data_IF_485682395202
#
_entry.id   IF_485682395202
#
_cell.length_a   1.000
_cell.length_b   1.000
_cell.length_c   1.000
_cell.angle_alpha   90.00
_cell.angle_beta   90.00
_cell.angle_gamma   90.00
#
_symmetry.space_group_name_H-M   'P 1'
#
loop_
_entity.id
_entity.type
_entity.pdbx_description
1 polymer ?
#
# COMPACT_ATOMS: atom_id res chain seq x y z
N UNK A 1 15.98 13.69 -0.45
CA UNK A 1 14.56 13.49 0.14
C UNK A 1 14.83 12.07 0.73
N UNK A 2 15.04 11.48 1.90
CA UNK A 2 15.35 10.51 2.39
C UNK A 2 13.95 9.67 3.10
N UNK A 3 13.41 8.16 2.22
CA UNK A 3 12.18 7.20 2.40
C UNK A 3 13.24 7.18 3.82
N UNK A 4 12.70 7.11 4.85
CA UNK A 4 13.54 6.52 6.03
C UNK A 4 12.54 5.48 6.16
N UNK A 5 13.55 4.02 6.12
CA UNK A 5 12.83 2.86 6.60
C UNK A 5 13.68 2.86 8.12
N UNK A 6 13.15 3.11 8.94
CA UNK A 6 13.53 2.75 10.24
C UNK A 6 13.23 1.18 10.47
N UNK A 7 14.44 0.35 10.41
CA UNK A 7 14.21 -1.42 10.82
C UNK A 7 14.91 -1.22 12.21
N UNK A 8 13.90 -1.84 12.92
CA UNK A 8 14.39 -1.96 14.45
C UNK A 8 15.43 -2.77 14.19
N UNK A 9 16.65 -2.85 15.05
CA UNK A 9 17.68 -4.40 14.89
C UNK A 9 16.85 -5.43 14.89
N UNK A 10 17.42 -6.14 13.45
CA UNK A 10 16.96 -7.54 13.41
C UNK A 10 17.28 -8.42 14.49
N UNK A 11 16.68 -9.04 14.69
CA UNK A 11 17.09 -10.56 15.67
C UNK A 11 16.66 -11.34 14.62
N UNK A 12 17.86 -12.48 15.23
CA UNK A 12 17.81 -13.67 13.69
C UNK A 12 16.45 -14.46 13.77
N UNK A 13 15.92 -14.68 12.73
CA UNK A 13 14.74 -15.60 13.02
C UNK A 13 14.90 -16.88 13.05
N UNK A 14 14.23 -17.43 13.28
CA UNK A 14 14.06 -19.25 14.03
C UNK A 14 13.02 -19.54 12.98
N UNK A 15 13.35 -21.01 12.44
CA UNK A 15 12.46 -21.21 11.54
C UNK A 15 10.84 -21.53 11.79
N UNK A 16 10.23 -21.04 10.94
CA UNK A 16 8.54 -21.37 10.88
C UNK A 16 7.88 -21.60 11.88
N UNK A 17 6.85 -20.70 12.07
CA UNK A 17 5.66 -20.87 12.34
C UNK A 17 4.94 -19.69 11.51
N UNK A 18 3.61 -20.53 10.79
CA UNK A 18 3.02 -19.45 9.43
C UNK A 18 2.59 -17.86 10.70
N UNK A 19 3.41 -16.54 9.65
CA UNK A 19 2.50 -15.44 10.24
C UNK A 19 3.61 -14.66 9.25
N UNK A 20 2.14 -13.68 8.62
CA UNK A 20 2.81 -13.49 7.26
C UNK A 20 3.85 -12.27 7.04
N UNK A 21 4.97 -12.53 6.28
CA UNK A 21 5.40 -11.31 5.91
C UNK A 21 5.25 -10.16 5.05
N UNK A 22 5.00 -8.89 5.45
CA UNK A 22 4.52 -7.77 4.15
C UNK A 22 5.99 -7.63 3.46
N UNK A 23 6.14 -7.54 2.48
CA UNK A 23 6.90 -7.15 0.99
C UNK A 23 6.46 -5.81 0.92
N UNK A 24 7.56 -4.86 0.62
CA UNK A 24 7.25 -3.17 0.78
C UNK A 24 7.88 -3.21 -0.66
N UNK A 25 7.32 -2.44 -2.08
CA UNK A 25 7.83 -1.95 -2.93
C UNK A 25 7.85 0.07 -3.06
N UNK A 26 8.93 0.43 -2.70
CA UNK A 26 8.69 1.99 -2.56
C UNK A 26 8.74 2.43 -4.39
N UNK A 27 8.19 3.77 -4.51
CA UNK A 27 7.98 4.36 -5.97
C UNK A 27 8.03 5.81 -5.90
N UNK A 28 8.06 6.95 -6.82
CA UNK A 28 7.85 8.03 -7.06
C UNK A 28 6.82 8.50 -8.06
N UNK A 29 5.98 8.59 -7.28
CA UNK A 29 4.52 9.65 -8.62
C UNK A 29 4.01 10.74 -7.45
N UNK A 30 3.59 11.95 -8.48
CA UNK A 30 3.23 13.59 -7.79
C UNK A 30 2.37 13.15 -6.79
N UNK A 31 1.98 12.13 -6.22
CA UNK A 31 1.12 12.28 -4.94
C UNK A 31 1.25 10.84 -3.84
N UNK A 32 1.18 11.28 -2.73
CA UNK A 32 1.49 10.04 -1.66
C UNK A 32 0.39 8.87 -2.31
N UNK A 33 0.61 7.71 -1.89
CA UNK A 33 -0.29 6.56 -1.98
C UNK A 33 -0.26 4.79 -1.23
N UNK A 34 -0.66 4.52 -0.79
CA UNK A 34 -0.31 3.44 -0.72
C UNK A 34 -1.04 2.30 -1.55
N UNK A 35 -1.12 1.33 -1.89
CA UNK A 35 -1.42 0.09 -2.69
C UNK A 35 -1.11 -1.22 -2.34
N UNK A 36 -1.89 -2.03 -2.47
CA UNK A 36 -1.86 -3.56 -2.15
C UNK A 36 -2.48 -3.80 -3.53
N UNK A 37 -1.34 -5.11 -3.75
CA UNK A 37 -1.28 -6.45 -4.42
C UNK A 37 -2.25 -7.32 -4.03
N UNK A 38 -3.22 -7.75 -5.03
CA UNK A 38 -4.07 -8.83 -5.14
C UNK A 38 -3.17 -9.98 -6.31
N UNK A 39 -3.50 -11.51 -5.99
CA UNK A 39 -2.89 -12.10 -6.90
C UNK A 39 -4.14 -12.88 -7.34
N UNK A 40 -4.29 -13.43 -8.36
CA UNK A 40 -4.93 -14.60 -9.27
C UNK A 40 -4.78 -15.67 -7.88
N UNK A 41 -3.24 -16.54 -7.81
CA UNK A 41 -3.07 -17.79 -6.71
C UNK A 41 -3.35 -17.12 -5.72
N UNK A 42 -2.93 -17.91 -4.70
CA UNK A 42 -2.87 -17.41 -2.82
C UNK A 42 -1.48 -17.33 -3.05
N UNK A 43 -1.20 -16.38 -2.44
CA UNK A 43 0.71 -16.04 -1.93
C UNK A 43 0.73 -15.96 -0.44
N UNK A 44 1.88 -16.61 -0.02
CA UNK A 44 2.58 -16.49 1.07
C UNK A 44 3.10 -15.42 2.26
N UNK A 45 2.41 -14.29 1.14
CA UNK A 45 2.79 -13.03 1.75
C UNK A 45 1.83 -11.61 1.18
N UNK A 46 1.48 -10.48 2.15
CA UNK A 46 0.99 -9.59 1.70
C UNK A 46 2.02 -8.42 0.96
N UNK A 47 1.44 -8.00 0.00
CA UNK A 47 2.85 -7.01 -1.17
C UNK A 47 1.85 -5.73 -0.68
N UNK A 48 2.95 -4.21 -0.80
CA UNK A 48 2.05 -3.03 -0.56
C UNK A 48 3.28 -2.14 -1.50
N UNK A 49 2.96 -1.51 -2.33
CA UNK A 49 3.59 -0.23 -3.04
C UNK A 49 3.25 0.77 -2.28
N UNK A 50 4.57 1.40 -1.60
CA UNK A 50 4.12 2.22 -0.80
C UNK A 50 4.56 4.14 -1.71
N UNK A 51 4.68 4.51 -2.21
CA UNK A 51 4.57 5.82 -2.97
C UNK A 51 4.71 7.12 -2.06
N UNK A 52 5.83 8.01 -2.10
CA UNK A 52 5.72 9.52 -1.47
C UNK A 52 6.85 9.94 -2.26
N UNK A 53 6.35 11.34 -2.81
CA UNK A 53 7.07 11.70 -3.73
C UNK A 53 7.51 13.56 -3.55
N UNK A 54 9.03 13.99 -3.66
CA UNK A 54 9.59 15.14 -3.21
C UNK A 54 9.38 16.34 -3.00
N UNK A 55 10.11 16.93 -1.75
CA UNK A 55 9.23 18.28 -1.52
C UNK A 55 9.40 19.03 -3.30
N UNK A 56 8.34 19.74 -3.14
CA UNK A 56 7.90 21.00 -4.62
C UNK A 56 7.02 20.47 -5.48
N UNK A 57 6.21 18.93 -4.95
CA UNK A 57 5.22 18.95 -6.23
C UNK A 57 4.10 19.86 -5.79
N UNK A 58 3.90 21.20 -6.70
CA UNK A 58 2.60 21.97 -6.41
C UNK A 58 1.89 21.28 -7.63
N UNK A 59 1.77 20.12 -7.80
CA UNK A 59 0.78 19.47 -8.73
C UNK A 59 -0.15 20.58 -9.18
N UNK A 60 -0.43 21.22 -10.22
CA UNK A 60 -1.24 22.68 -10.72
C UNK A 60 -2.81 21.40 -10.34
N UNK A 61 -3.11 22.53 -9.50
CA UNK A 61 -4.64 22.07 -8.84
C UNK A 61 -5.92 21.25 -10.03
N UNK A 62 -5.66 21.52 -11.51
CA UNK A 62 -6.50 21.00 -12.48
C UNK A 62 -6.28 19.46 -12.74
N UNK A 63 -4.86 19.21 -12.27
CA UNK A 63 -4.12 17.64 -12.64
C UNK A 63 -4.88 17.34 -11.44
N UNK A 64 -5.34 17.46 -10.51
CA UNK A 64 -5.67 16.57 -9.12
C UNK A 64 -6.70 15.42 -9.57
N UNK A 65 -7.92 16.11 -10.07
CA UNK A 65 -9.07 14.99 -11.17
C UNK A 65 -8.77 14.06 -11.65
N UNK A 66 -7.45 14.27 -12.41
CA UNK A 66 -7.02 12.95 -13.01
C UNK A 66 -6.33 12.17 -12.37
N UNK A 67 -5.40 12.18 -11.20
CA UNK A 67 -5.09 11.48 -10.41
C UNK A 67 -5.86 10.99 -9.68
N UNK A 68 -7.29 11.44 -9.17
CA UNK A 68 -8.38 10.75 -8.07
C UNK A 68 -8.87 9.65 -9.30
N UNK A 69 -8.77 10.16 -10.38
CA UNK A 69 -10.26 9.45 -11.57
C UNK A 69 -8.83 7.88 -11.80
N UNK A 70 -7.44 8.36 -11.81
CA UNK A 70 -6.64 7.37 -12.08
C UNK A 70 -7.30 6.09 -11.17
N UNK A 71 -7.53 5.72 -9.83
CA UNK A 71 -7.69 5.08 -9.15
C UNK A 71 -9.37 4.77 -9.02
N UNK A 72 -9.88 5.29 -10.46
CA UNK A 72 -11.08 4.93 -10.12
C UNK A 72 -11.71 3.11 -10.51
N UNK A 73 -12.09 2.24 -10.14
CA UNK A 73 -11.99 0.57 -10.46
C UNK A 73 -12.72 0.98 -11.92
N UNK A 74 -14.02 1.69 -12.20
CA UNK A 74 -14.81 1.31 -13.26
C UNK A 74 -13.93 2.04 -14.62
N UNK A 75 -13.43 2.72 -14.46
CA UNK A 75 -12.90 3.35 -15.49
C UNK A 75 -11.43 2.58 -15.75
N UNK A 76 -10.81 1.71 -14.68
CA UNK A 76 -9.91 0.86 -15.07
C UNK A 76 -9.88 -0.25 -15.29
N UNK A 77 -10.96 -0.84 -14.95
CA UNK A 77 -11.60 -1.55 -15.75
C UNK A 77 -11.88 -2.01 -17.43
N UNK A 78 -12.79 -0.67 -17.69
CA UNK A 78 -12.61 -0.16 -18.79
C UNK A 78 -11.32 0.05 -19.93
N UNK A 79 -10.41 0.55 -19.28
CA UNK A 79 -9.31 0.64 -20.02
C UNK A 79 -8.88 -0.84 -20.08
N UNK A 80 -8.37 -1.85 -19.13
CA UNK A 80 -7.73 -3.01 -19.30
C UNK A 80 -8.31 -3.74 -19.80
N UNK A 81 -10.10 -3.78 -19.91
CA UNK A 81 -10.74 -4.35 -21.46
C UNK A 81 -10.55 -3.79 -22.78
N UNK A 82 -10.18 -2.63 -22.91
CA UNK A 82 -9.75 -2.24 -24.07
C UNK A 82 -8.07 -2.85 -24.50
N UNK A 83 -7.31 -2.51 -23.61
CA UNK A 83 -6.07 -2.69 -23.60
C UNK A 83 -5.56 -4.35 -24.40
N UNK A 84 -6.48 -5.29 -23.46
CA UNK A 84 -6.40 -6.74 -23.61
C UNK A 84 -7.21 -7.32 -25.30
N UNK A 85 -7.72 -6.22 -25.85
CA UNK A 85 -7.68 -6.89 -27.34
C UNK A 85 -6.70 -6.56 -28.13
N UNK A 86 -5.73 -6.28 -27.73
CA UNK A 86 -4.41 -6.36 -27.93
C UNK A 86 -3.76 -7.46 -28.28
N UNK A 87 -3.26 -8.07 -29.28
CA UNK A 87 -2.57 -9.66 -28.93
C UNK A 87 -0.87 -9.51 -28.71
N UNK A 88 -0.59 -8.19 -28.18
CA UNK A 88 0.57 -7.99 -27.62
C UNK A 88 0.82 -7.69 -25.92
N UNK A 89 -0.25 -7.41 -25.82
CA UNK A 89 -0.50 -7.10 -24.23
C UNK A 89 -0.85 -8.17 -23.64
N UNK A 90 -0.32 -8.75 -22.50
CA UNK A 90 -0.29 -9.94 -21.54
C UNK A 90 -1.06 -9.99 -20.44
N UNK A 91 -2.11 -10.18 -19.89
CA UNK A 91 -2.26 -10.10 -19.13
C UNK A 91 -1.68 -9.94 -17.58
N UNK A 92 -2.19 -8.47 -16.86
CA UNK A 92 -1.15 -8.00 -15.27
C UNK A 92 -1.07 -9.66 -14.67
N UNK A 93 -0.02 -9.82 -14.10
CA UNK A 93 0.06 -11.15 -13.23
C UNK A 93 -0.53 -10.39 -11.42
N UNK A 94 -1.01 -9.32 -11.51
CA UNK A 94 -0.79 -8.58 -10.38
C UNK A 94 -2.07 -7.52 -10.73
N UNK A 95 -3.27 -7.23 -9.65
CA UNK A 95 -3.96 -6.30 -9.45
C UNK A 95 -3.92 -5.30 -8.31
N UNK A 96 -3.69 -4.32 -8.38
CA UNK A 96 -3.28 -3.12 -7.25
C UNK A 96 -4.58 -2.49 -6.82
N UNK A 97 -4.85 -2.37 -5.59
CA UNK A 97 -5.77 -1.93 -5.03
C UNK A 97 -5.47 -0.77 -3.89
N UNK A 98 -5.78 1.09 -4.36
CA UNK A 98 -5.98 1.47 -3.50
C UNK A 98 -6.40 1.32 -2.17
N UNK A 99 -5.19 1.22 -0.47
CA UNK A 99 -5.69 1.03 0.48
C UNK A 99 -5.55 2.84 1.13
N UNK A 100 -4.68 3.44 0.42
CA UNK A 100 -4.11 4.96 1.07
C UNK A 100 -4.22 6.38 0.14
N UNK A 101 -4.60 7.03 0.36
CA UNK A 101 -4.15 8.43 -0.54
C UNK A 101 -5.34 7.95 -1.79
N UNK A 102 -5.25 9.08 -2.69
CA UNK A 102 -3.88 9.96 -2.75
C UNK A 102 -3.89 11.18 -1.91
N UNK A 103 -2.93 11.64 -1.26
CA UNK A 103 -2.53 12.58 -0.44
C UNK A 103 -1.35 13.72 -1.16
N UNK A 104 -1.80 14.89 -1.26
CA UNK A 104 -1.09 15.90 -2.33
C UNK A 104 -0.46 16.59 -1.04
N UNK A 105 0.91 17.23 -1.73
CA UNK A 105 1.87 18.13 -0.51
C UNK A 105 2.98 17.85 -0.20
N UNK A 106 3.57 18.91 0.72
CA UNK A 106 4.94 18.44 1.06
C UNK A 106 4.76 17.44 2.36
N UNK A 107 5.08 16.03 2.06
CA UNK A 107 4.64 15.12 3.37
C UNK A 107 5.98 13.96 2.62
N UNK A 108 6.08 13.27 4.43
CA UNK A 108 7.32 12.29 4.73
C UNK A 108 6.23 11.29 4.82
N UNK A 109 6.47 10.14 4.00
CA UNK A 109 6.24 8.24 4.70
C UNK A 109 7.59 8.28 5.46
N UNK A 110 6.97 7.19 6.62
CA UNK A 110 7.63 6.43 7.59
C UNK A 110 7.65 5.65 7.52
N UNK A 111 8.32 4.12 7.12
CA UNK A 111 7.71 2.89 7.08
C UNK A 111 8.48 2.25 8.44
N UNK A 112 7.30 1.62 9.21
CA UNK A 112 8.04 1.44 10.92
C UNK A 112 8.05 0.01 10.73
N UNK A 113 8.60 -0.64 11.20
CA UNK A 113 9.06 -2.35 11.08
C UNK A 113 9.21 -2.66 13.06
N UNK A 114 8.53 -3.60 13.33
CA UNK A 114 9.03 -4.10 14.48
C UNK A 114 8.42 -5.79 14.55
N UNK A 115 9.56 -6.57 14.44
CA UNK A 115 9.25 -7.93 13.85
C UNK A 115 8.74 -8.54 12.92
N UNK A 116 7.10 -8.90 13.01
CA UNK A 116 6.49 -9.17 12.06
C UNK A 116 5.48 -8.13 11.51
N UNK A 117 5.58 -6.88 12.32
CA UNK A 117 4.83 -5.66 12.35
C UNK A 117 5.74 -4.79 11.26
N UNK A 118 4.15 -4.26 10.62
CA UNK A 118 4.71 -3.40 9.52
C UNK A 118 3.99 -2.60 9.89
N UNK A 119 4.00 -0.80 9.76
CA UNK A 119 3.05 0.25 8.97
C UNK A 119 3.89 1.35 8.46
N UNK A 120 2.94 2.29 7.46
CA UNK A 120 3.52 2.98 7.00
C UNK A 120 2.68 4.40 7.76
N UNK A 121 3.53 4.99 8.33
CA UNK A 121 2.71 6.64 9.26
C UNK A 121 3.14 7.86 7.84
N UNK A 122 1.95 8.38 7.44
CA UNK A 122 2.66 9.86 6.85
C UNK A 122 2.17 11.10 7.44
N UNK A 123 2.92 12.09 7.08
CA UNK A 123 3.02 13.68 7.88
C UNK A 123 3.07 14.52 6.59
N UNK A 124 2.46 15.65 6.82
CA UNK A 124 2.81 16.71 5.91
C UNK A 124 3.27 17.81 7.18
N UNK A 125 4.21 18.27 6.24
CA UNK A 125 4.98 19.18 6.39
C UNK A 125 4.04 20.35 6.65
N UNK A 126 4.37 21.34 7.48
CA UNK A 126 3.47 22.52 7.38
C UNK A 126 5.05 23.78 7.82
N UNK A 127 4.32 25.24 7.25
CA UNK A 127 5.21 26.25 7.32
C UNK A 127 6.12 26.03 8.86
N UNK A 128 7.35 25.97 9.25
CA UNK A 128 8.29 25.67 10.39
C UNK A 128 9.09 24.09 10.85
N UNK A 129 9.65 24.11 11.29
CA UNK A 129 10.34 22.94 11.70
C UNK A 129 8.93 21.75 12.32
N UNK A 130 7.56 21.30 11.49
CA UNK A 130 6.18 20.98 12.30
C UNK A 130 5.53 19.89 11.12
N UNK A 131 5.27 18.76 11.45
CA UNK A 131 4.70 17.95 10.83
C UNK A 131 3.71 17.72 11.62
N UNK A 132 2.37 17.49 10.52
CA UNK A 132 1.17 17.20 11.02
C UNK A 132 0.69 15.56 10.58
N UNK A 133 -0.03 14.60 11.54
CA UNK A 133 -0.17 13.62 10.49
C UNK A 133 -1.63 13.69 9.73
N UNK A 134 -1.24 12.67 8.93
CA UNK A 134 -2.06 12.30 8.02
C UNK A 134 -2.84 11.15 7.07
N UNK A 135 -1.71 9.74 7.74
CA UNK A 135 -2.03 8.69 7.98
C UNK A 135 -1.44 7.76 8.52
N UNK A 136 -1.96 6.78 9.08
CA UNK A 136 -1.64 5.37 9.40
C UNK A 136 -2.07 4.22 8.84
N UNK A 137 -1.24 3.25 7.97
CA UNK A 137 -1.62 1.84 7.19
C UNK A 137 -0.96 1.27 7.53
N UNK A 138 -2.10 0.20 8.55
CA UNK A 138 -1.00 -0.78 8.66
C UNK A 138 -0.80 -2.14 7.27
N UNK A 139 0.47 -2.88 6.85
CA UNK A 139 0.98 -3.23 6.29
C UNK A 139 0.97 -4.97 6.50
N UNK A 140 0.81 -5.11 7.90
CA UNK A 140 0.52 -6.28 8.54
C UNK A 140 -0.90 -7.12 7.89
N UNK A 141 -0.86 -8.10 7.49
CA UNK A 141 -2.57 -8.43 7.30
C UNK A 141 -3.04 -9.27 8.42
N UNK A 142 -4.25 -8.85 9.40
CA UNK A 142 -4.87 -9.00 10.44
C UNK A 142 -5.78 -10.60 9.90
N UNK A 143 -5.42 -11.52 9.86
CA UNK A 143 -6.15 -12.58 9.19
C UNK A 143 -7.61 -12.65 9.85
N UNK A 144 -9.06 -12.04 8.70
CA UNK A 144 -10.23 -12.40 9.60
C UNK A 144 -10.47 -13.29 10.66
N UNK A 145 -10.72 -12.95 11.50
CA UNK A 145 -10.50 -14.29 12.57
C UNK A 145 -11.72 -15.10 12.45
N UNK A 146 -11.69 -16.38 12.20
CA UNK A 146 -12.40 -16.98 11.85
C UNK A 146 -13.38 -17.33 12.34
N UNK A 147 -14.76 -17.25 12.00
CA UNK A 147 -16.01 -17.55 13.03
C UNK A 147 -14.99 -19.41 13.77
N UNK A 148 -14.80 -19.12 15.34
CA UNK A 148 -14.86 -20.22 15.62
C UNK A 148 -16.65 -21.44 15.26
N UNK A 149 -15.97 -22.19 14.72
CA UNK A 149 -17.40 -23.39 15.27
C UNK A 149 -17.40 -23.91 16.02
N UNK A 150 -18.37 -23.75 16.75
CA UNK A 150 -18.91 -24.42 17.08
C UNK A 150 -20.41 -24.81 16.94
N UNK A 151 -20.95 -25.99 17.40
CA UNK A 151 -20.32 -27.03 17.91
C UNK A 151 -21.57 -28.69 17.77
N UNK A 152 -20.66 -29.02 17.56
CA UNK A 152 -21.63 -30.59 16.88
C UNK A 152 -21.46 -31.39 18.83
N UNK A 153 -23.26 -31.05 18.81
CA UNK A 153 -24.22 -32.06 19.49
C UNK A 153 -23.53 -32.18 20.71
N UNK A 154 -24.74 -32.73 22.22
CA UNK A 154 -25.46 -33.88 21.72
C UNK A 154 -26.87 -33.15 22.56
N UNK A 155 -27.84 -33.75 22.08
CA UNK A 155 -28.35 -34.98 21.92
C UNK A 155 -30.04 -35.00 21.22
#
# INVERSE_FOLDING_TARGET
MRATIDTGRPRAASPSRRGDVGRVLSGDVHHVYTARATFPEPVNAAVFQLTCSPVHNKVQRSMRPLFVMAWWRPLAAVLRRLMFRSPHIDPLPVEWRTVSGPYFGNAIATLRTNGRKAEMVVERAEPGPRLVPLTTVALTDRRPSGRRGGDRGPE
#
